data_IF_206455646951
#
_entry.id   IF_206455646951
#
_cell.length_a   1.000
_cell.length_b   1.000
_cell.length_c   1.000
_cell.angle_alpha   90.00
_cell.angle_beta   90.00
_cell.angle_gamma   90.00
#
_symmetry.space_group_name_H-M   'P 1'
#
loop_
_entity.id
_entity.type
_entity.pdbx_description
1 polymer ?
#
# COMPACT_ATOMS: atom_id res chain seq x y z
N UNK A 1 -16.57 0.06 -14.13
CA UNK A 1 -18.47 0.35 -13.61
C UNK A 1 -18.83 0.94 -13.19
N UNK A 2 -17.95 1.73 -12.08
CA UNK A 2 -18.15 2.27 -11.25
C UNK A 2 -18.39 4.20 -11.34
N UNK A 3 -18.52 4.29 -12.95
CA UNK A 3 -18.51 6.15 -13.07
C UNK A 3 -19.75 5.94 -12.99
N UNK A 4 -20.95 5.49 -13.69
CA UNK A 4 -22.58 6.06 -13.72
C UNK A 4 -22.99 6.37 -12.46
N UNK A 5 -22.43 5.13 -11.53
CA UNK A 5 -23.77 4.60 -9.89
C UNK A 5 -23.06 6.36 -8.99
N UNK A 6 -21.97 6.93 -9.48
CA UNK A 6 -21.79 8.12 -8.49
C UNK A 6 -22.52 9.30 -8.52
N UNK A 7 -22.72 9.24 -10.23
CA UNK A 7 -23.61 10.54 -10.86
C UNK A 7 -24.70 10.26 -10.82
N UNK A 8 -25.49 9.04 -10.61
CA UNK A 8 -26.74 8.99 -10.67
C UNK A 8 -26.98 9.04 -8.46
N UNK A 9 -26.37 8.52 -7.98
CA UNK A 9 -26.18 9.33 -6.42
C UNK A 9 -25.99 10.80 -6.22
N UNK A 10 -25.33 11.39 -6.65
CA UNK A 10 -24.86 12.86 -6.35
C UNK A 10 -26.09 13.69 -6.85
N UNK A 11 -26.58 13.52 -7.85
CA UNK A 11 -27.93 13.98 -8.39
C UNK A 11 -29.11 13.60 -7.54
N UNK A 12 -29.34 12.17 -6.91
CA UNK A 12 -30.40 12.08 -6.08
C UNK A 12 -30.37 12.51 -5.02
N UNK A 13 -29.05 12.91 -4.29
CA UNK A 13 -28.42 13.55 -2.51
C UNK A 13 -28.47 15.02 -2.98
N UNK A 14 -28.77 16.24 -4.24
CA UNK A 14 -28.73 17.16 -4.47
C UNK A 14 -27.28 17.90 -4.23
N UNK A 15 -26.46 17.02 -4.09
CA UNK A 15 -24.96 17.47 -4.13
C UNK A 15 -24.62 18.22 -5.21
N UNK A 16 -23.84 19.63 -5.37
CA UNK A 16 -23.09 19.98 -6.42
C UNK A 16 -21.72 19.93 -6.45
N UNK A 17 -20.92 19.90 -5.30
CA UNK A 17 -19.65 19.58 -5.20
C UNK A 17 -19.25 19.35 -3.91
N UNK A 18 -18.11 18.57 -4.07
CA UNK A 18 -17.26 17.38 -2.77
C UNK A 18 -15.79 18.32 -3.10
N UNK A 19 -15.65 18.73 -1.97
CA UNK A 19 -14.14 19.24 -1.30
C UNK A 19 -13.50 19.06 -0.30
N UNK A 20 -12.04 18.34 -0.71
CA UNK A 20 -11.72 17.77 0.48
C UNK A 20 -10.27 18.37 0.73
N UNK A 21 -10.62 18.73 2.09
CA UNK A 21 -9.52 19.87 2.86
C UNK A 21 -8.35 18.82 3.62
N UNK A 22 -7.51 19.12 3.49
CA UNK A 22 -6.14 18.49 3.93
C UNK A 22 -5.39 19.61 4.89
N UNK A 23 -5.97 19.07 6.32
CA UNK A 23 -4.95 19.65 7.12
C UNK A 23 -3.65 19.52 7.72
N UNK A 24 -2.53 20.25 7.75
CA UNK A 24 -1.50 20.34 7.97
C UNK A 24 -1.09 20.35 9.02
N UNK A 25 -1.02 19.91 10.02
CA UNK A 25 -0.60 19.44 11.59
C UNK A 25 -1.63 18.31 12.22
N UNK A 26 -0.45 17.95 13.17
CA UNK A 26 -0.22 17.04 13.39
C UNK A 26 -1.53 16.40 14.72
N UNK A 27 -2.65 16.93 14.50
CA UNK A 27 -4.22 16.51 14.69
C UNK A 27 -5.13 16.59 13.47
N UNK A 28 -4.80 15.27 12.64
CA UNK A 28 -5.68 15.66 11.15
C UNK A 28 -6.71 14.86 11.30
N UNK A 29 -7.75 15.14 11.17
CA UNK A 29 -9.14 15.35 10.58
C UNK A 29 -9.14 15.64 9.15
N UNK A 30 -9.10 14.95 8.25
CA UNK A 30 -9.43 14.88 6.85
C UNK A 30 -11.03 15.68 6.90
N UNK A 31 -11.54 16.48 6.14
CA UNK A 31 -12.51 16.99 6.29
C UNK A 31 -13.35 17.19 4.59
N UNK A 32 -14.63 16.24 4.44
CA UNK A 32 -15.59 16.12 3.34
C UNK A 32 -16.27 17.96 3.67
N UNK A 33 -15.80 18.63 2.95
CA UNK A 33 -16.72 19.57 2.78
C UNK A 33 -18.56 19.31 1.37
N UNK A 34 -19.27 18.81 2.07
CA UNK A 34 -20.47 18.94 1.38
C UNK A 34 -21.51 20.06 1.22
N UNK A 35 -21.67 20.45 0.17
CA UNK A 35 -22.31 22.29 -0.12
C UNK A 35 -23.64 21.50 -0.32
N UNK A 36 -24.46 21.69 0.48
CA UNK A 36 -25.79 21.50 0.34
C UNK A 36 -26.84 23.04 0.31
N UNK A 37 -27.73 23.35 -0.70
CA UNK A 37 -28.40 24.54 -0.72
C UNK A 37 -29.72 24.08 -0.74
N UNK A 38 -30.06 22.58 0.50
CA UNK A 38 -30.89 22.59 0.68
C UNK A 38 -31.09 22.42 2.35
N UNK A 39 -32.08 22.82 3.07
CA UNK A 39 -32.39 22.67 4.59
C UNK A 39 -31.93 21.15 5.24
N UNK A 40 -31.44 21.05 6.06
CA UNK A 40 -30.51 19.79 7.00
C UNK A 40 -32.17 18.42 6.97
N UNK A 41 -33.31 18.88 6.33
CA UNK A 41 -34.42 18.17 6.70
C UNK A 41 -34.64 17.64 5.36
N UNK A 42 -34.15 18.20 4.65
CA UNK A 42 -34.57 17.79 2.95
C UNK A 42 -33.60 16.93 2.63
N UNK A 43 -31.99 17.37 3.38
CA UNK A 43 -30.89 16.28 2.83
C UNK A 43 -31.67 15.05 3.66
N UNK A 44 -31.85 15.14 4.26
CA UNK A 44 -32.32 13.86 5.34
C UNK A 44 -33.25 12.98 4.64
N UNK A 45 -34.66 13.74 3.98
CA UNK A 45 -35.54 13.36 3.94
C UNK A 45 -34.83 12.87 1.93
N UNK A 46 -34.11 12.94 1.47
CA UNK A 46 -33.15 12.78 0.22
C UNK A 46 -32.12 11.10 0.45
N UNK A 47 -31.45 11.69 1.77
CA UNK A 47 -30.76 10.43 2.13
C UNK A 47 -31.39 9.42 2.46
N UNK A 48 -33.13 9.56 3.28
CA UNK A 48 -33.65 8.34 3.45
C UNK A 48 -34.69 7.53 2.28
N UNK A 49 -34.71 8.42 1.14
CA UNK A 49 -35.33 7.95 -0.27
C UNK A 49 -33.98 7.59 -0.82
N UNK A 50 -33.18 7.54 -0.76
CA UNK A 50 -31.58 6.82 -1.13
C UNK A 50 -31.75 5.64 -1.17
N UNK A 51 -31.83 5.73 0.78
CA UNK A 51 -31.87 4.38 1.02
C UNK A 51 -32.79 3.38 0.85
N UNK A 52 -33.91 3.60 0.74
CA UNK A 52 -35.53 3.12 0.06
C UNK A 52 -35.50 2.34 -1.16
N UNK A 53 -34.41 3.23 -2.03
CA UNK A 53 -34.49 3.00 -3.75
C UNK A 53 -33.52 2.24 -3.95
N UNK A 54 -32.10 2.13 -2.91
CA UNK A 54 -31.28 1.30 -3.58
C UNK A 54 -31.79 0.00 -3.52
N UNK A 55 -31.00 -0.85 -4.86
CA UNK A 55 -31.24 -1.88 -5.50
C UNK A 55 -30.10 -2.36 -4.85
N UNK A 56 -29.97 -3.91 -3.68
CA UNK A 56 -29.69 -4.77 -3.00
C UNK A 56 -28.89 -5.87 -4.38
N UNK A 57 -27.93 -6.10 -4.28
CA UNK A 57 -27.27 -7.34 -5.32
C UNK A 57 -27.95 -8.16 -4.70
N UNK A 58 -28.55 -9.50 -5.14
CA UNK A 58 -29.54 -10.65 -4.86
C UNK A 58 -28.99 -11.27 -3.45
N UNK A 59 -29.29 -10.71 -2.82
CA UNK A 59 -29.58 -11.44 -1.08
C UNK A 59 -30.39 -12.65 -0.91
N UNK A 60 -29.79 -13.74 -0.59
CA UNK A 60 -30.55 -14.27 -0.07
C UNK A 60 -32.13 -14.13 0.88
N UNK A 61 -33.58 -14.44 0.49
CA UNK A 61 -34.40 -13.87 0.82
C UNK A 61 -35.08 -14.09 2.40
N UNK A 62 -34.28 -13.12 3.23
CA UNK A 62 -35.15 -12.92 4.98
C UNK A 62 -33.51 -12.72 5.58
N UNK A 63 -32.20 -11.76 4.58
CA UNK A 63 -31.49 -11.56 5.44
C UNK A 63 -31.98 -9.87 5.56
N UNK A 64 -31.46 -9.07 6.66
CA UNK A 64 -31.75 -7.51 7.29
C UNK A 64 -30.87 -6.87 6.80
N UNK A 65 -31.09 -5.66 6.33
CA UNK A 65 -30.01 -4.75 6.09
C UNK A 65 -29.26 -4.72 7.38
N UNK A 66 -27.84 -4.81 7.15
CA UNK A 66 -26.67 -4.32 8.14
C UNK A 66 -27.12 -2.77 8.70
N UNK A 67 -27.22 -2.56 9.71
CA UNK A 67 -28.25 -0.65 10.16
C UNK A 67 -29.47 -0.51 10.00
N UNK A 68 -30.19 -0.94 9.01
CA UNK A 68 -31.77 -0.51 8.36
C UNK A 68 -32.57 -0.97 9.64
N UNK A 69 -32.72 -1.82 10.32
CA UNK A 69 -33.19 -1.76 11.89
C UNK A 69 -33.56 -0.34 12.93
N UNK A 70 -31.74 -0.13 12.99
CA UNK A 70 -30.94 0.85 13.81
C UNK A 70 -31.64 2.30 12.61
N UNK A 71 -31.40 2.41 11.42
CA UNK A 71 -32.41 3.84 11.02
C UNK A 71 -33.78 3.54 11.27
N UNK A 72 -34.47 2.49 11.44
CA UNK A 72 -35.68 2.60 11.61
C UNK A 72 -35.83 2.85 13.54
N UNK A 73 -35.34 2.63 13.66
CA UNK A 73 -35.13 3.34 15.37
C UNK A 73 -34.88 4.66 15.15
N UNK A 74 -34.25 5.17 14.53
CA UNK A 74 -33.35 6.55 14.75
C UNK A 74 -34.85 7.46 14.16
N UNK A 75 -35.63 7.21 12.88
CA UNK A 75 -36.08 7.36 12.29
C UNK A 75 -37.93 8.25 13.02
N UNK A 76 -37.86 6.83 14.12
CA UNK A 76 -38.70 6.35 15.03
C UNK A 76 -39.11 7.76 15.81
N UNK A 77 -38.03 7.81 16.66
CA UNK A 77 -37.48 8.32 17.61
C UNK A 77 -37.68 9.93 17.13
N UNK A 78 -37.41 10.19 15.86
CA UNK A 78 -36.62 11.71 15.37
C UNK A 78 -38.10 12.20 14.97
N UNK A 79 -38.91 11.29 14.49
CA UNK A 79 -40.64 11.56 14.10
C UNK A 79 -41.38 12.03 15.66
N UNK A 80 -40.97 11.58 16.75
CA UNK A 80 -41.68 11.78 18.02
C UNK A 80 -40.88 13.39 18.91
N UNK A 81 -39.43 13.19 18.20
CA UNK A 81 -39.18 14.75 18.93
C UNK A 81 -39.15 15.73 18.14
N UNK A 82 -39.50 15.39 16.54
CA UNK A 82 -39.65 16.90 15.66
C UNK A 82 -38.38 17.03 14.58
N UNK A 83 -37.19 16.89 15.35
CA UNK A 83 -36.52 17.20 14.76
C UNK A 83 -35.15 15.53 15.38
N UNK A 84 -34.11 15.72 14.61
CA UNK A 84 -32.63 14.61 14.20
C UNK A 84 -31.62 15.12 14.84
N UNK A 85 -30.98 14.40 16.24
CA UNK A 85 -30.14 14.97 16.80
C UNK A 85 -28.62 14.60 15.80
N UNK A 86 -27.54 15.31 16.03
CA UNK A 86 -26.28 15.44 15.20
C UNK A 86 -25.66 14.13 15.49
N UNK A 87 -25.94 13.08 17.06
CA UNK A 87 -25.43 12.15 16.80
C UNK A 87 -26.42 10.86 16.43
N UNK A 88 -27.43 10.84 16.19
CA UNK A 88 -28.49 10.41 15.52
C UNK A 88 -28.25 10.36 13.64
N UNK A 89 -28.07 11.71 13.52
CA UNK A 89 -27.50 12.23 12.01
C UNK A 89 -26.54 11.48 11.86
N UNK A 90 -24.93 11.39 12.16
CA UNK A 90 -23.95 10.51 12.28
C UNK A 90 -24.15 9.19 12.58
N UNK A 91 -24.85 8.11 12.53
CA UNK A 91 -24.93 7.00 12.82
C UNK A 91 -25.31 6.86 11.25
N UNK A 92 -26.71 7.56 11.04
CA UNK A 92 -27.52 7.41 9.61
C UNK A 92 -26.26 7.59 8.79
N UNK A 93 -25.35 8.45 8.63
CA UNK A 93 -24.36 8.73 7.81
C UNK A 93 -23.66 7.73 7.61
N UNK A 94 -22.82 6.97 8.77
CA UNK A 94 -21.54 6.13 8.83
C UNK A 94 -22.12 4.82 8.06
N UNK A 95 -23.96 4.44 8.40
CA UNK A 95 -24.65 3.42 7.93
C UNK A 95 -24.56 3.58 6.46
N UNK A 96 -24.95 4.60 6.37
CA UNK A 96 -24.92 5.40 4.87
C UNK A 96 -23.93 5.04 3.62
N UNK A 97 -22.47 5.63 4.42
CA UNK A 97 -21.41 5.40 3.82
C UNK A 97 -21.39 3.96 3.56
N UNK A 98 -21.04 3.29 4.44
CA UNK A 98 -20.79 1.96 4.78
C UNK A 98 -21.85 0.51 4.02
N UNK A 99 -22.75 1.01 3.25
CA UNK A 99 -23.55 0.48 2.53
C UNK A 99 -22.75 1.23 1.13
N UNK A 100 -23.10 2.55 0.71
CA UNK A 100 -22.66 2.71 -0.53
C UNK A 100 -21.53 2.16 -0.77
N UNK A 101 -20.39 1.90 -0.13
CA UNK A 101 -19.17 1.67 -0.52
C UNK A 101 -18.56 0.23 0.04
N UNK A 102 -19.73 -0.30 0.35
CA UNK A 102 -19.86 -1.85 0.82
C UNK A 102 -18.41 -2.29 1.90
N UNK A 103 -18.22 -1.06 2.64
CA UNK A 103 -17.06 -1.23 3.17
C UNK A 103 -17.51 -1.16 4.85
N UNK A 104 -17.51 -1.96 5.97
CA UNK A 104 -17.33 -1.92 7.13
C UNK A 104 -16.46 -1.31 8.13
N UNK A 105 -15.71 -0.51 7.17
CA UNK A 105 -14.04 -0.09 7.91
C UNK A 105 -14.34 1.59 7.54
N UNK A 106 -14.96 2.18 6.12
CA UNK A 106 -15.28 3.22 6.37
C UNK A 106 -16.26 3.98 7.36
N UNK A 107 -17.12 2.88 7.98
CA UNK A 107 -17.96 3.23 8.87
C UNK A 107 -17.64 3.87 10.90
N UNK A 108 -16.45 3.30 10.57
CA UNK A 108 -15.89 3.87 11.89
C UNK A 108 -14.74 4.64 11.80
N UNK A 109 -14.21 5.35 10.54
CA UNK A 109 -13.66 6.64 10.15
C UNK A 109 -14.33 7.94 10.42
N UNK A 110 -15.73 7.49 10.11
CA UNK A 110 -16.35 8.97 10.19
C UNK A 110 -16.55 9.28 11.33
N UNK A 111 -15.14 10.48 12.26
CA UNK A 111 -15.33 10.49 13.33
C UNK A 111 -16.20 11.59 14.12
N UNK A 112 -16.52 12.91 12.91
CA UNK A 112 -17.62 13.55 13.00
C UNK A 112 -18.17 13.96 11.99
N UNK A 113 -19.23 14.62 12.37
CA UNK A 113 -20.26 15.47 11.71
C UNK A 113 -20.58 16.95 12.34
N UNK A 114 -20.67 17.77 11.63
CA UNK A 114 -21.11 19.19 11.90
C UNK A 114 -21.84 20.14 10.89
N UNK A 115 -22.94 20.76 10.77
CA UNK A 115 -23.65 21.61 10.06
C UNK A 115 -22.77 23.20 10.17
N UNK A 116 -23.07 23.38 8.95
CA UNK A 116 -22.81 25.53 8.94
C UNK A 116 -24.19 26.13 9.73
N UNK A 117 -24.06 26.87 10.43
CA UNK A 117 -24.56 27.64 10.81
C UNK A 117 -26.29 27.80 10.31
N UNK A 118 -26.03 27.77 8.78
CA UNK A 118 -27.10 28.34 7.85
C UNK A 118 -27.75 26.77 7.28
N UNK A 119 -27.03 25.99 7.73
CA UNK A 119 -27.41 24.36 7.08
C UNK A 119 -27.03 24.14 5.72
N UNK A 120 -26.13 24.84 5.31
CA UNK A 120 -25.93 24.89 3.90
C UNK A 120 -25.05 23.76 3.55
N UNK A 121 -23.86 23.58 4.55
CA UNK A 121 -22.69 22.87 4.73
C UNK A 121 -23.12 21.80 5.33
N UNK A 122 -22.62 20.34 5.06
CA UNK A 122 -22.22 19.08 5.88
C UNK A 122 -20.72 18.92 6.08
N UNK A 123 -19.99 19.46 7.18
CA UNK A 123 -18.81 18.73 7.42
C UNK A 123 -18.60 17.38 7.75
N UNK A 124 -17.77 16.49 7.03
CA UNK A 124 -17.28 15.19 7.54
C UNK A 124 -16.27 14.96 7.97
N UNK A 125 -15.45 14.89 9.51
CA UNK A 125 -14.45 14.57 9.64
C UNK A 125 -14.10 13.09 9.71
N UNK A 126 -13.38 12.71 9.56
CA UNK A 126 -12.51 11.66 9.42
C UNK A 126 -11.12 11.24 10.52
N UNK A 127 -11.12 10.32 11.32
CA UNK A 127 -10.02 10.19 11.89
C UNK A 127 -9.03 9.05 11.05
N UNK A 128 -8.04 9.30 11.00
CA UNK A 128 -7.10 8.98 10.54
C UNK A 128 -6.49 7.65 11.20
N UNK A 129 -6.36 6.32 11.14
CA UNK A 129 -5.90 5.45 11.58
C UNK A 129 -4.32 5.94 12.96
N UNK A 130 -4.21 6.10 13.89
CA UNK A 130 -2.99 6.30 14.31
C UNK A 130 -2.29 5.00 15.11
N UNK A 131 -1.28 4.65 13.93
CA UNK A 131 -0.67 3.32 14.22
C UNK A 131 0.25 3.30 15.75
N UNK A 132 -0.12 2.82 16.75
CA UNK A 132 0.52 2.49 18.19
C UNK A 132 1.91 2.53 17.98
N UNK A 133 2.93 3.49 17.74
CA UNK A 133 3.91 3.65 17.77
C UNK A 133 5.22 2.89 18.62
N UNK A 134 5.24 1.68 18.05
CA UNK A 134 6.68 0.45 18.93
C UNK A 134 7.88 1.03 18.71
N UNK A 135 7.85 2.27 18.94
CA UNK A 135 9.22 2.88 18.36
C UNK A 135 9.23 3.63 17.10
N UNK A 136 10.56 3.59 16.34
CA UNK A 136 11.27 4.32 15.25
C UNK A 136 10.79 3.26 14.33
N UNK A 137 10.06 3.37 13.27
CA UNK A 137 9.60 2.87 11.95
C UNK A 137 10.79 2.90 10.92
N UNK A 138 11.25 1.81 10.68
CA UNK A 138 12.34 2.09 9.50
C UNK A 138 12.27 1.60 8.51
N UNK A 139 10.88 0.82 7.82
CA UNK A 139 10.13 0.58 6.79
C UNK A 139 8.94 -0.03 7.30
N UNK A 140 8.00 0.39 6.19
CA UNK A 140 6.45 0.04 5.87
C UNK A 140 6.13 -0.59 4.64
N UNK A 141 5.17 -1.86 4.80
CA UNK A 141 4.58 -2.60 3.21
C UNK A 141 3.09 -2.71 3.44
N UNK A 142 2.80 -2.30 2.57
CA UNK A 142 1.38 -3.49 1.85
C UNK A 142 1.18 -4.31 1.77
N UNK A 143 0.16 -5.10 2.00
CA UNK A 143 -0.37 -5.93 1.45
C UNK A 143 -1.18 -5.76 -0.40
N UNK A 144 -0.71 -6.73 -0.94
CA UNK A 144 -1.29 -6.32 -2.54
C UNK A 144 -3.31 -6.27 -2.36
N UNK A 145 -3.61 -6.31 -1.69
CA UNK A 145 -5.45 -5.84 -1.30
C UNK A 145 -5.27 -4.57 -0.27
N UNK A 146 -4.44 -4.44 0.29
CA UNK A 146 -3.88 -3.60 0.71
C UNK A 146 -4.99 -3.13 1.74
N UNK A 147 -5.11 -4.24 2.74
CA UNK A 147 -5.80 -4.61 3.81
C UNK A 147 -4.96 -4.52 4.88
N UNK A 148 -3.81 -5.04 4.93
CA UNK A 148 -2.83 -5.18 5.44
C UNK A 148 -1.25 -4.38 5.66
N UNK A 149 -0.33 -4.05 6.69
CA UNK A 149 0.35 -3.24 6.78
C UNK A 149 1.61 -3.99 7.66
N UNK A 150 2.96 -4.17 7.29
CA UNK A 150 3.88 -4.54 7.93
C UNK A 150 4.25 -3.33 7.69
N UNK A 151 4.84 -3.07 9.43
CA UNK A 151 5.67 -2.00 10.21
C UNK A 151 6.90 -3.04 10.12
N UNK A 152 8.60 -2.27 10.18
CA UNK A 152 9.65 -2.67 10.50
C UNK A 152 10.16 -1.41 11.94
N UNK A 153 10.46 -1.82 13.05
CA UNK A 153 10.72 -1.24 13.74
C UNK A 153 12.23 -1.44 14.27
N UNK A 154 12.69 -0.31 14.84
CA UNK A 154 13.89 -0.14 15.48
C UNK A 154 14.68 -1.42 16.51
N UNK A 155 13.78 -2.05 17.45
CA UNK A 155 13.99 -2.70 18.30
C UNK A 155 14.06 -4.70 17.20
N UNK A 156 14.20 -4.83 16.08
CA UNK A 156 14.34 -5.62 15.13
C UNK A 156 12.86 -6.53 14.91
N UNK A 157 11.82 -5.85 15.44
CA UNK A 157 10.46 -6.63 15.34
C UNK A 157 9.93 -6.14 13.93
N UNK A 158 8.87 -7.02 13.31
CA UNK A 158 7.87 -6.38 12.47
C UNK A 158 6.39 -6.93 12.80
N UNK A 159 5.72 -5.37 12.73
CA UNK A 159 4.24 -6.09 13.24
C UNK A 159 3.53 -5.98 12.25
N UNK A 160 2.66 -6.93 11.96
CA UNK A 160 1.65 -6.44 11.21
C UNK A 160 0.22 -5.91 11.71
N UNK A 161 -0.73 -5.24 11.24
CA UNK A 161 -1.70 -4.51 11.32
C UNK A 161 -2.48 -4.36 9.93
N UNK A 162 -4.09 -4.24 10.23
CA UNK A 162 -4.98 -3.88 9.35
C UNK A 162 -5.01 -2.63 8.87
N UNK A 163 -5.72 -1.82 7.79
CA UNK A 163 -5.71 -0.68 7.62
C UNK A 163 -6.12 0.12 8.48
N UNK A 164 -6.73 -0.46 9.61
CA UNK A 164 -7.16 0.39 10.78
C UNK A 164 -6.34 0.83 12.19
N UNK A 165 -4.87 0.07 11.93
CA UNK A 165 -3.77 0.20 12.55
C UNK A 165 -3.67 -0.90 13.65
N UNK A 166 -5.01 -1.50 13.81
CA UNK A 166 -5.27 -2.70 14.86
C UNK A 166 -4.22 -3.58 14.48
N UNK A 167 -3.27 -4.29 15.31
CA UNK A 167 -2.21 -5.28 15.17
C UNK A 167 -3.13 -6.35 14.99
N UNK A 168 -2.71 -7.22 13.85
CA UNK A 168 -3.02 -8.53 13.62
C UNK A 168 -1.92 -9.85 14.04
N UNK A 169 -1.95 -10.74 14.85
CA UNK A 169 -1.32 -11.40 14.74
C UNK A 169 0.02 -11.61 15.67
N UNK A 170 0.94 -12.40 15.61
CA UNK A 170 1.96 -12.39 16.39
C UNK A 170 3.30 -11.32 16.09
N UNK A 171 4.03 -10.71 17.03
CA UNK A 171 5.24 -9.65 16.42
C UNK A 171 6.27 -10.90 15.77
N UNK A 172 7.01 -10.65 14.87
CA UNK A 172 7.95 -11.25 13.84
C UNK A 172 9.28 -10.75 14.49
N UNK A 173 9.66 -11.45 15.42
CA UNK A 173 11.08 -11.01 16.16
C UNK A 173 12.39 -11.16 15.17
N UNK A 174 13.24 -10.73 15.27
CA UNK A 174 14.63 -10.88 14.51
C UNK A 174 15.53 -10.95 15.78
N UNK A 175 16.63 -11.69 15.24
CA UNK A 175 17.89 -11.41 16.16
C UNK A 175 18.78 -10.19 15.52
N UNK A 176 18.60 -9.51 14.64
CA UNK A 176 19.32 -8.51 13.91
C UNK A 176 18.36 -7.50 13.18
N UNK A 177 18.85 -6.55 12.93
CA UNK A 177 17.84 -5.40 12.25
C UNK A 177 17.62 -5.95 10.97
N UNK A 178 16.20 -5.95 10.46
CA UNK A 178 15.46 -5.80 9.39
C UNK A 178 16.04 -5.04 8.31
N UNK A 179 16.23 -5.66 7.23
CA UNK A 179 16.97 -5.26 6.35
C UNK A 179 15.94 -4.82 5.30
N UNK A 180 14.91 -5.63 5.02
CA UNK A 180 13.74 -5.84 3.71
C UNK A 180 13.08 -6.34 4.16
N UNK A 181 11.52 -5.91 3.93
CA UNK A 181 9.99 -7.10 4.45
C UNK A 181 9.28 -6.80 3.01
N UNK A 182 8.61 -7.82 2.68
CA UNK A 182 7.62 -8.18 1.47
C UNK A 182 6.90 -8.69 2.14
N UNK A 183 5.28 -8.49 1.51
CA UNK A 183 3.95 -9.39 1.37
C UNK A 183 4.25 -10.02 -0.21
N UNK A 184 4.17 -11.35 -0.14
CA UNK A 184 3.43 -11.89 -1.52
C UNK A 184 2.40 -11.11 -1.95
N UNK A 185 1.74 -11.72 -3.22
CA UNK A 185 0.98 -10.91 -4.20
C UNK A 185 -0.29 -11.47 -3.67
N UNK A 186 -0.61 -12.99 -3.13
CA UNK A 186 -1.46 -13.46 -2.57
C UNK A 186 -1.73 -13.05 -0.89
N UNK A 187 -0.94 -12.23 -0.30
CA UNK A 187 -0.95 -11.76 1.33
C UNK A 187 -0.72 -12.89 2.22
N UNK A 188 -0.41 -14.38 1.59
CA UNK A 188 -0.38 -15.52 2.55
C UNK A 188 0.80 -15.16 3.06
N UNK A 189 2.35 -15.27 2.37
CA UNK A 189 3.36 -14.93 3.05
C UNK A 189 3.73 -13.59 3.26
N UNK A 190 4.61 -13.33 4.71
CA UNK A 190 5.50 -12.64 5.04
C UNK A 190 6.97 -12.71 4.65
N UNK A 191 7.85 -12.21 3.69
CA UNK A 191 9.27 -12.47 3.79
C UNK A 191 9.62 -11.69 4.73
N UNK A 192 10.76 -11.48 4.79
CA UNK A 192 11.74 -10.64 5.86
C UNK A 192 13.41 -11.07 5.83
N UNK A 193 14.09 -10.19 5.66
CA UNK A 193 15.44 -10.32 5.68
C UNK A 193 15.99 -9.62 7.09
N UNK A 194 16.81 -10.65 7.70
CA UNK A 194 17.75 -9.89 8.42
C UNK A 194 19.16 -10.52 9.02
N UNK A 195 20.21 -10.08 8.74
CA UNK A 195 21.48 -10.23 8.27
C UNK A 195 21.55 -10.73 7.12
N UNK A 196 22.00 -11.90 6.90
CA UNK A 196 22.23 -13.31 6.17
C UNK A 196 21.03 -14.51 5.80
N UNK A 197 19.64 -13.90 6.65
CA UNK A 197 18.72 -14.94 7.05
C UNK A 197 17.80 -14.20 6.28
N UNK A 198 16.85 -15.35 5.67
CA UNK A 198 15.45 -15.70 4.71
C UNK A 198 14.65 -15.44 6.14
N UNK A 199 13.39 -14.69 6.44
CA UNK A 199 12.25 -15.72 7.46
C UNK A 199 11.27 -15.19 6.42
N UNK A 200 11.06 -16.52 6.09
CA UNK A 200 9.26 -16.57 5.90
C UNK A 200 8.15 -17.10 6.76
N UNK A 201 7.10 -16.22 7.05
CA UNK A 201 5.83 -16.33 7.78
C UNK A 201 4.81 -16.73 6.98
N UNK A 202 4.09 -17.78 7.23
CA UNK A 202 2.57 -18.33 6.74
C UNK A 202 1.80 -17.61 7.37
N UNK A 203 1.08 -16.38 7.23
CA UNK A 203 -0.12 -15.95 8.04
C UNK A 203 -1.35 -17.28 8.00
N UNK A 204 -1.82 -18.16 7.19
CA UNK A 204 -2.39 -18.97 7.16
C UNK A 204 -2.06 -20.19 8.07
N UNK A 205 -0.51 -20.60 7.85
CA UNK A 205 -0.68 -22.37 8.82
C UNK A 205 -0.19 -21.08 10.21
N UNK A 206 0.80 -20.39 10.48
CA UNK A 206 1.22 -19.53 11.61
C UNK A 206 2.59 -19.99 12.09
N UNK A 207 3.35 -20.75 10.73
CA UNK A 207 4.44 -21.09 10.73
C UNK A 207 5.40 -20.13 10.21
N UNK A 208 7.04 -19.96 10.80
CA UNK A 208 8.02 -19.42 10.70
C UNK A 208 8.92 -20.18 9.96
N UNK A 209 9.70 -20.06 8.83
CA UNK A 209 11.02 -20.64 8.07
C UNK A 209 11.76 -20.02 8.19
N UNK A 210 13.36 -20.28 8.86
CA UNK A 210 14.09 -19.19 8.11
C UNK A 210 15.44 -20.27 7.61
N UNK A 211 16.26 -19.54 7.23
CA UNK A 211 17.20 -20.10 6.16
C UNK A 211 18.22 -19.14 5.76
N UNK A 212 19.48 -19.25 6.44
CA UNK A 212 21.24 -18.54 5.90
C UNK A 212 21.07 -18.93 4.43
N UNK A 213 21.00 -17.81 3.64
CA UNK A 213 21.01 -17.66 2.31
C UNK A 213 22.21 -17.31 1.60
N UNK A 214 22.80 -16.33 2.18
CA UNK A 214 23.78 -15.55 1.79
C UNK A 214 24.89 -15.63 2.92
N UNK A 215 26.42 -15.39 2.29
CA UNK A 215 27.65 -15.16 3.40
C UNK A 215 27.83 -13.70 3.88
N UNK A 216 26.89 -12.89 3.34
CA UNK A 216 27.14 -11.14 3.51
C UNK A 216 25.94 -11.16 3.72
N UNK A 217 25.56 -9.36 4.13
CA UNK A 217 24.27 -9.28 4.56
C UNK A 217 23.25 -8.87 3.18
N UNK A 218 22.01 -9.69 4.02
CA UNK A 218 21.00 -9.41 2.77
C UNK A 218 20.60 -7.82 2.09
N UNK A 219 20.40 -7.38 1.22
CA UNK A 219 20.01 -5.38 1.54
C UNK A 219 18.55 -5.90 0.73
N UNK A 220 17.68 -6.54 0.36
CA UNK A 220 17.20 -6.46 -0.31
C UNK A 220 16.23 -7.60 -0.47
N UNK A 221 14.69 -8.26 -0.41
CA UNK A 221 14.00 -9.41 -1.01
C UNK A 221 12.72 -9.06 -1.55
N UNK A 222 12.48 -10.13 -2.58
CA UNK A 222 11.17 -9.62 -3.44
C UNK A 222 10.32 -11.42 -3.67
N UNK A 223 9.31 -11.09 -3.77
CA UNK A 223 8.59 -12.58 -4.18
C UNK A 223 8.05 -12.48 -5.23
N UNK A 224 8.21 -13.70 -6.17
CA UNK A 224 7.79 -13.77 -7.41
C UNK A 224 6.33 -13.85 -7.19
N UNK A 225 5.67 -13.22 -8.85
CA UNK A 225 4.29 -12.83 -8.88
C UNK A 225 3.08 -14.15 -8.40
N UNK A 226 4.15 -15.13 -9.18
CA UNK A 226 2.95 -17.00 -8.89
C UNK A 226 3.50 -17.07 -7.35
N UNK A 227 3.93 -16.40 -6.33
CA UNK A 227 4.37 -17.14 -4.94
C UNK A 227 5.03 -18.43 -4.65
N UNK A 228 6.19 -18.63 -5.80
CA UNK A 228 6.30 -20.13 -5.46
C UNK A 228 8.23 -19.31 -5.43
N UNK A 229 8.53 -18.64 -5.80
CA UNK A 229 10.28 -18.11 -5.50
C UNK A 229 10.36 -16.87 -4.59
N UNK A 230 11.54 -17.11 -3.73
CA UNK A 230 12.30 -15.82 -3.28
C UNK A 230 13.19 -15.16 -3.45
N UNK A 231 13.31 -14.31 -4.54
CA UNK A 231 14.84 -13.62 -4.40
C UNK A 231 15.66 -12.36 -3.79
N UNK A 232 16.57 -13.00 -3.32
CA UNK A 232 17.49 -11.93 -2.21
C UNK A 232 18.70 -11.68 -2.65
N UNK A 233 19.03 -9.93 -2.34
CA UNK A 233 20.19 -9.42 -2.63
C UNK A 233 21.11 -9.16 -2.00
N UNK A 234 22.17 -9.47 -2.16
CA UNK A 234 23.18 -9.30 -0.44
C UNK A 234 24.36 -8.72 -1.01
N UNK A 235 24.95 -8.11 -0.01
CA UNK A 235 26.83 -7.62 0.47
C UNK A 235 27.45 -8.73 -0.36
N UNK A 236 27.40 -9.45 -0.61
CA UNK A 236 28.25 -10.79 -1.00
C UNK A 236 28.54 -10.80 -2.57
N UNK A 237 27.53 -9.54 -3.26
CA UNK A 237 27.52 -9.28 -4.76
C UNK A 237 26.53 -10.42 -5.34
N UNK A 238 25.82 -11.57 -5.02
CA UNK A 238 25.04 -12.26 -5.63
C UNK A 238 24.04 -11.87 -4.92
N UNK A 239 22.90 -12.56 -5.91
CA UNK A 239 21.34 -12.58 -5.89
C UNK A 239 20.81 -14.27 -6.07
N UNK A 240 20.42 -14.62 -4.99
CA UNK A 240 19.88 -15.98 -4.96
C UNK A 240 18.33 -16.15 -4.74
N UNK A 241 17.97 -17.13 -5.44
CA UNK A 241 16.88 -17.60 -5.90
C UNK A 241 16.13 -18.65 -5.51
N UNK A 242 15.24 -18.92 -4.02
CA UNK A 242 15.22 -19.81 -3.19
C UNK A 242 13.27 -20.27 -3.71
N UNK A 243 12.95 -20.98 -3.45
CA UNK A 243 11.13 -22.14 -3.94
C UNK A 243 10.95 -22.12 -1.96
N UNK A 244 9.73 -21.08 -2.14
CA UNK A 244 9.22 -21.04 -0.90
C UNK A 244 8.90 -22.76 -0.28
N UNK A 245 8.20 -23.14 -0.82
CA UNK A 245 7.93 -24.55 -0.28
C UNK A 245 9.00 -25.71 -0.25
N UNK A 246 10.38 -25.43 -0.61
CA UNK A 246 11.21 -26.22 -0.46
C UNK A 246 12.42 -25.63 0.52
N UNK A 247 12.07 -24.32 1.57
CA UNK A 247 13.18 -23.85 2.20
C UNK A 247 14.12 -24.65 3.35
N UNK A 248 13.08 -25.77 3.43
CA UNK A 248 13.63 -26.89 4.40
C UNK A 248 14.18 -28.22 3.74
N UNK A 249 14.65 -27.91 2.53
CA UNK A 249 15.02 -29.06 1.74
C UNK A 249 16.83 -28.85 2.38
N UNK A 250 17.56 -29.48 1.73
CA UNK A 250 19.06 -29.48 1.91
C UNK A 250 19.78 -28.53 1.10
N UNK A 251 18.85 -28.01 0.09
CA UNK A 251 19.45 -27.35 -1.31
C UNK A 251 18.16 -26.40 -1.52
N UNK A 252 18.02 -25.54 -0.53
CA UNK A 252 16.61 -24.47 -0.99
C UNK A 252 16.91 -23.38 -2.31
N UNK A 253 17.85 -23.52 -2.80
CA UNK A 253 18.61 -22.45 -3.41
C UNK A 253 18.55 -22.86 -5.17
N UNK A 254 17.60 -22.93 -5.76
CA UNK A 254 17.42 -22.97 -7.10
C UNK A 254 18.64 -22.37 -8.37
N UNK A 255 18.67 -20.69 -8.28
CA UNK A 255 19.86 -20.09 -8.73
C UNK A 255 20.54 -19.48 -8.15
N UNK A 256 22.34 -18.94 -8.30
CA UNK A 256 22.52 -18.09 -7.56
C UNK A 256 22.80 -17.37 -9.45
N UNK A 257 22.90 -16.27 -9.19
CA UNK A 257 22.92 -15.38 -9.70
C UNK A 257 24.26 -14.12 -9.35
N UNK A 258 25.23 -14.69 -10.39
CA UNK A 258 26.45 -13.87 -10.26
C UNK A 258 26.75 -13.06 -11.49
N UNK A 259 27.73 -11.95 -11.34
CA UNK A 259 28.18 -10.85 -12.60
C UNK A 259 27.97 -9.63 -11.87
N UNK A 260 27.35 -8.92 -10.59
CA UNK A 260 27.81 -7.88 -10.03
C UNK A 260 29.52 -8.03 -9.59
N UNK A 261 29.55 -6.88 -9.75
CA UNK A 261 31.05 -7.14 -8.91
C UNK A 261 30.96 -5.91 -7.66
N UNK A 262 30.00 -5.89 -7.09
CA UNK A 262 30.19 -4.96 -5.87
C UNK A 262 28.60 -5.27 -4.92
N UNK A 263 28.56 -4.91 -4.24
CA UNK A 263 26.92 -5.35 -3.30
C UNK A 263 26.14 -4.99 -3.65
N UNK A 264 25.04 -6.13 -4.46
CA UNK A 264 23.58 -5.55 -4.53
C UNK A 264 22.60 -5.30 -3.76
N UNK A 265 22.33 -4.14 -4.20
CA UNK A 265 21.49 -3.47 -2.40
C UNK A 265 19.98 -3.77 -2.90
N UNK A 266 19.03 -3.66 -4.49
CA UNK A 266 17.91 -3.22 -4.34
C UNK A 266 17.45 -4.82 -5.46
N UNK A 267 16.54 -5.54 -5.33
CA UNK A 267 16.11 -6.43 -6.52
C UNK A 267 14.52 -6.70 -6.58
N UNK A 268 13.52 -6.81 -7.60
CA UNK A 268 12.83 -6.77 -7.87
C UNK A 268 12.39 -7.93 -9.07
N UNK A 269 11.44 -9.03 -9.19
CA UNK A 269 10.93 -9.48 -9.93
C UNK A 269 10.24 -8.77 -10.85
N UNK A 270 10.18 -8.73 -12.42
CA UNK A 270 9.12 -7.84 -13.48
C UNK A 270 7.67 -8.58 -13.44
N UNK A 271 6.87 -7.57 -13.79
CA UNK A 271 5.44 -8.23 -13.61
C UNK A 271 5.14 -8.92 -13.98
N UNK A 272 5.22 -9.67 -15.30
CA UNK A 272 5.96 -11.16 -15.75
C UNK A 272 6.11 -11.83 -15.14
N UNK A 273 6.86 -12.06 -13.68
CA UNK A 273 7.20 -13.19 -12.97
C UNK A 273 8.58 -13.06 -13.84
N UNK A 274 8.74 -13.51 -15.15
CA UNK A 274 9.81 -13.93 -16.18
C UNK A 274 11.27 -13.60 -15.82
N UNK A 275 11.75 -11.93 -15.12
CA UNK A 275 12.48 -11.43 -15.02
C UNK A 275 13.04 -10.93 -13.38
N UNK A 276 14.00 -11.20 -13.31
CA UNK A 276 14.70 -10.15 -12.21
C UNK A 276 15.50 -8.96 -12.41
N UNK A 277 15.62 -7.99 -11.47
CA UNK A 277 16.13 -6.72 -12.68
C UNK A 277 16.58 -6.17 -10.77
N UNK A 278 17.89 -6.13 -11.09
CA UNK A 278 18.81 -5.62 -9.81
C UNK A 278 19.61 -4.68 -9.62
N UNK A 279 19.92 -3.90 -8.70
CA UNK A 279 20.71 -2.63 -8.61
C UNK A 279 21.77 -3.04 -7.40
N UNK A 280 22.70 -2.36 -8.48
CA UNK A 280 24.38 -2.55 -7.11
C UNK A 280 24.93 -1.49 -7.29
N UNK A 281 25.75 -0.79 -6.27
CA UNK A 281 26.78 -0.11 -6.02
C UNK A 281 28.23 -0.16 -7.10
N UNK A 282 28.32 -1.35 -7.84
CA UNK A 282 29.21 -0.94 -9.11
C UNK A 282 28.41 -0.30 -10.10
N UNK A 283 27.61 0.84 -10.29
CA UNK A 283 26.66 1.30 -10.90
C UNK A 283 26.69 0.48 -12.29
N UNK A 284 25.62 -0.52 -12.04
CA UNK A 284 24.95 -1.20 -12.84
C UNK A 284 23.78 -1.63 -12.63
N UNK A 285 22.80 -1.25 -13.35
CA UNK A 285 21.01 -2.74 -12.99
C UNK A 285 21.42 -3.59 -14.04
N UNK A 286 21.24 -4.69 -13.54
CA UNK A 286 21.32 -6.19 -14.00
C UNK A 286 19.80 -6.61 -14.38
N UNK A 287 19.28 -6.99 -15.96
CA UNK A 287 18.43 -7.93 -16.16
C UNK A 287 18.61 -9.47 -16.20
N UNK A 288 17.92 -10.17 -15.57
CA UNK A 288 18.31 -11.89 -15.33
C UNK A 288 16.90 -12.43 -15.89
N UNK A 289 17.14 -13.59 -16.30
CA UNK A 289 16.75 -14.39 -16.80
C UNK A 289 15.98 -15.50 -15.63
N UNK A 290 14.73 -15.56 -15.32
CA UNK A 290 14.72 -16.59 -14.20
C UNK A 290 14.85 -18.35 -14.49
N UNK A 291 14.92 -18.47 -15.42
CA UNK A 291 14.66 -19.88 -15.76
C UNK A 291 15.82 -20.49 -16.12
N UNK A 292 16.58 -19.64 -16.76
CA UNK A 292 18.25 -19.89 -17.17
C UNK A 292 19.54 -19.63 -16.09
N UNK A 293 18.89 -18.48 -15.13
CA UNK A 293 19.79 -17.69 -14.05
C UNK A 293 20.73 -17.33 -14.51
N UNK A 294 20.78 -16.73 -16.09
CA UNK A 294 21.33 -15.42 -17.00
C UNK A 294 21.45 -14.08 -16.63
N UNK A 295 22.76 -13.80 -17.43
CA UNK A 295 22.51 -12.14 -17.55
C UNK A 295 21.63 -11.93 -18.86
N UNK A 296 20.58 -10.87 -18.96
CA UNK A 296 20.02 -10.81 -20.00
C UNK A 296 20.28 -9.37 -20.07
N UNK A 297 20.70 -8.64 -19.86
CA UNK A 297 21.26 -7.32 -19.88
C UNK A 297 21.50 -6.82 -18.63
N UNK A 298 22.73 -5.64 -19.40
CA UNK A 298 23.60 -4.66 -18.30
C UNK A 298 23.64 -3.36 -18.52
N UNK A 299 22.92 -2.67 -17.87
CA UNK A 299 23.15 -0.70 -18.07
C UNK A 299 23.61 -0.86 -17.23
N UNK A 300 24.18 0.63 -17.54
CA UNK A 300 25.62 1.38 -16.71
C UNK A 300 25.01 2.80 -16.55
N UNK A 301 24.87 2.90 -15.37
CA UNK A 301 24.62 3.74 -14.66
C UNK A 301 25.49 5.45 -14.85
N UNK A 302 26.01 5.46 -15.79
CA UNK A 302 27.02 6.29 -15.83
C UNK A 302 27.82 6.98 -14.23
N UNK A 303 28.55 5.80 -13.96
CA UNK A 303 29.14 5.90 -12.33
C UNK A 303 28.64 6.86 -10.86
N UNK A 304 27.37 5.64 -10.89
CA UNK A 304 26.32 5.93 -10.00
C UNK A 304 25.69 4.77 -9.35
N UNK A 305 26.02 4.80 -7.94
CA UNK A 305 25.67 3.69 -7.07
C UNK A 305 24.40 3.63 -7.42
N UNK A 306 23.44 2.39 -7.87
CA UNK A 306 21.95 2.16 -7.42
C UNK A 306 21.94 2.37 -6.19
N UNK A 307 20.94 2.70 -5.16
CA UNK A 307 20.31 2.93 -3.76
C UNK A 307 18.80 2.17 -3.75
N UNK A 308 18.18 2.36 -4.87
CA UNK A 308 16.72 2.07 -4.78
C UNK A 308 16.57 1.83 -6.56
N UNK A 309 15.35 0.85 -6.49
CA UNK A 309 14.83 0.27 -8.04
C UNK A 309 13.75 0.11 -7.40
N UNK A 310 12.85 0.76 -8.62
CA UNK A 310 11.38 0.11 -9.38
C UNK A 310 11.31 -0.02 -10.43
N UNK A 311 10.00 -0.86 -10.63
CA UNK A 311 9.57 -1.41 -12.00
C UNK A 311 8.74 -1.12 -12.22
N UNK A 312 7.57 -0.84 -13.38
CA UNK A 312 6.68 -0.20 -13.69
C UNK A 312 5.56 -1.71 -13.73
N UNK A 313 4.37 -1.29 -13.56
CA UNK A 313 3.61 -2.22 -13.49
C UNK A 313 3.09 -3.05 -15.30
N UNK A 314 3.84 -2.39 -16.09
CA UNK A 314 3.51 -2.83 -17.38
C UNK A 314 5.12 -3.69 -17.66
N UNK A 315 5.91 -3.50 -16.52
CA UNK A 315 7.42 -3.82 -17.06
C UNK A 315 8.33 -3.06 -18.02
N UNK A 316 7.58 -1.91 -18.35
CA UNK A 316 8.61 -1.55 -19.65
C UNK A 316 9.35 -0.16 -19.12
N UNK A 317 9.32 0.05 -18.18
CA UNK A 317 10.16 1.26 -17.45
C UNK A 317 10.86 0.41 -16.06
N UNK A 318 12.05 0.91 -15.79
CA UNK A 318 12.87 0.78 -14.80
C UNK A 318 13.54 2.05 -14.08
N UNK A 319 13.32 2.38 -13.21
CA UNK A 319 13.44 3.60 -12.17
C UNK A 319 14.59 3.17 -11.27
N UNK A 320 15.78 4.15 -11.31
CA UNK A 320 16.83 3.76 -10.48
C UNK A 320 17.37 5.12 -9.48
N UNK A 321 17.41 5.09 -8.29
CA UNK A 321 17.60 6.22 -7.51
C UNK A 321 19.09 5.88 -7.11
N UNK A 322 19.92 7.01 -6.93
CA UNK A 322 21.26 7.30 -6.09
C UNK A 322 21.26 8.05 -5.14
N UNK A 323 22.57 8.18 -3.99
CA UNK A 323 22.81 8.87 -3.35
C UNK A 323 23.42 10.30 -3.81
N UNK A 324 23.59 10.04 -4.85
CA UNK A 324 24.13 11.96 -5.44
C UNK A 324 23.07 12.59 -5.78
N UNK A 325 21.78 12.10 -5.56
CA UNK A 325 20.21 12.42 -6.11
C UNK A 325 20.08 12.18 -7.15
N UNK A 326 20.50 11.37 -7.98
CA UNK A 326 19.67 11.09 -9.25
C UNK A 326 18.96 10.05 -9.50
N UNK A 327 17.85 10.05 -10.63
CA UNK A 327 16.54 9.31 -10.48
C UNK A 327 17.06 9.29 -12.36
N UNK A 328 17.04 7.87 -12.78
CA UNK A 328 17.14 7.49 -14.05
C UNK A 328 16.28 6.63 -14.46
N UNK A 329 15.93 6.99 -15.61
CA UNK A 329 14.43 6.24 -16.04
C UNK A 329 15.33 5.49 -17.47
N UNK A 330 14.75 3.97 -17.42
CA UNK A 330 15.14 2.79 -18.47
C UNK A 330 13.93 2.55 -19.35
N UNK A 331 14.22 1.69 -20.72
CA UNK A 331 12.86 1.02 -21.03
C UNK A 331 13.87 -0.08 -20.54
N UNK A 332 13.20 -1.22 -20.08
CA UNK A 332 13.51 -2.30 -20.16
C UNK A 332 13.69 -3.62 -20.51
N UNK A 333 13.06 -3.29 -21.84
CA UNK A 333 13.01 -4.25 -23.36
C UNK A 333 15.11 -3.39 -24.16
N UNK A 334 14.80 -2.27 -23.74
CA UNK A 334 16.19 -1.42 -25.09
C UNK A 334 17.39 -1.45 -24.09
N UNK A 335 17.35 -1.53 -22.50
CA UNK A 335 18.09 -0.71 -22.07
C UNK A 335 18.91 0.71 -22.50
N UNK A 336 17.62 1.44 -23.04
CA UNK A 336 17.98 2.93 -23.41
C UNK A 336 17.85 4.08 -22.11
N UNK A 337 18.39 4.74 -21.80
CA UNK A 337 18.17 5.63 -21.33
C UNK A 337 16.81 6.60 -21.58
N UNK A 338 15.71 6.67 -21.07
CA UNK A 338 15.04 7.49 -20.72
C UNK A 338 14.90 9.19 -20.71
N UNK A 339 15.17 9.37 -19.46
CA UNK A 339 15.33 10.44 -18.61
C UNK A 339 16.02 10.73 -17.59
N UNK A 340 16.77 11.70 -16.94
CA UNK A 340 17.56 11.82 -15.88
C UNK A 340 17.03 13.35 -15.14
N UNK A 341 16.64 12.99 -13.78
CA UNK A 341 16.58 14.12 -13.08
C UNK A 341 17.35 14.04 -11.50
N UNK A 342 18.13 15.56 -11.73
CA UNK A 342 19.02 15.57 -10.65
C UNK A 342 18.44 16.37 -9.53
N UNK A 343 18.08 15.63 -8.43
CA UNK A 343 18.09 16.50 -7.15
C UNK A 343 18.92 17.13 -6.44
N UNK A 344 20.01 16.89 -6.45
CA UNK A 344 20.74 16.73 -5.91
C UNK A 344 21.08 16.23 -3.99
N UNK A 345 20.51 15.60 -3.81
CA UNK A 345 19.89 14.88 -2.68
C UNK A 345 19.72 13.78 -2.61
N UNK A 346 20.54 12.79 -1.71
CA UNK A 346 20.55 10.99 -1.18
C UNK A 346 18.96 10.59 -1.74
N UNK A 347 18.63 9.67 -2.29
CA UNK A 347 17.87 9.33 -2.37
C UNK A 347 17.81 7.73 -1.81
N UNK A 348 16.52 7.38 -0.76
CA UNK A 348 16.44 6.60 -0.34
C UNK A 348 15.71 5.35 -0.49
N UNK A 349 14.79 5.91 -1.51
CA UNK A 349 13.13 4.98 -1.87
C UNK A 349 12.56 5.57 -3.18
N UNK A 350 12.51 4.15 -3.42
CA UNK A 350 11.52 5.47 -5.05
C UNK A 350 10.40 3.82 -5.10
N UNK A 351 9.22 4.35 -5.51
CA UNK A 351 7.99 3.43 -5.30
C UNK A 351 7.41 3.87 -6.48
N UNK A 352 6.53 3.16 -7.28
CA UNK A 352 5.43 3.53 -8.62
C UNK A 352 4.23 3.84 -7.70
N UNK A 353 3.14 4.61 -8.52
CA UNK A 353 1.68 4.50 -7.86
C UNK A 353 1.25 3.32 -8.39
N UNK A 354 0.20 2.42 -7.73
CA UNK A 354 -0.48 1.34 -8.20
C UNK A 354 -1.11 2.21 -9.48
N UNK A 355 -1.57 3.06 -10.18
CA UNK A 355 -2.20 3.68 -11.61
C UNK A 355 -1.20 3.70 -12.95
N UNK A 356 0.41 3.17 -12.24
CA UNK A 356 0.95 3.11 -13.11
C UNK A 356 1.97 4.78 -13.78
N UNK A 357 1.61 5.90 -13.01
CA UNK A 357 1.87 6.97 -13.91
C UNK A 357 2.57 7.88 -13.31
N UNK A 358 2.51 7.88 -11.54
CA UNK A 358 3.26 8.68 -10.66
C UNK A 358 3.99 7.47 -10.13
N UNK A 359 5.07 8.40 -9.95
CA UNK A 359 6.13 7.58 -8.94
C UNK A 359 6.51 8.42 -7.79
N UNK A 360 6.87 7.77 -6.18
CA UNK A 360 7.45 8.39 -5.52
C UNK A 360 8.66 8.40 -4.94
N UNK A 361 9.61 9.48 -4.59
CA UNK A 361 10.86 9.26 -3.68
C UNK A 361 10.95 10.05 -2.59
N UNK A 362 11.25 8.85 -1.61
CA UNK A 362 11.95 9.24 -0.34
C UNK A 362 13.26 10.12 -0.19
N UNK A 363 13.91 10.92 0.29
CA UNK A 363 14.99 12.02 0.56
C UNK A 363 15.53 11.91 1.20
N UNK A 364 17.15 11.92 1.90
CA UNK A 364 17.60 11.96 3.07
C UNK A 364 17.41 13.08 3.73
N UNK A 365 16.61 14.03 3.20
CA UNK A 365 16.40 15.40 3.73
C UNK A 365 14.70 15.31 4.65
N UNK A 366 14.51 13.83 4.29
CA UNK A 366 13.23 13.61 5.22
C UNK A 366 11.91 14.00 4.32
N UNK A 367 11.89 14.91 2.55
CA UNK A 367 10.61 15.28 2.15
C UNK A 367 10.33 13.70 1.26
N UNK A 368 9.10 13.79 0.71
CA UNK A 368 8.83 12.72 -0.28
C UNK A 368 7.92 14.04 -1.04
N UNK A 369 8.77 13.01 -2.82
CA UNK A 369 8.54 13.99 -3.87
C UNK A 369 7.32 12.89 -4.77
N UNK A 370 6.66 13.67 -5.39
CA UNK A 370 5.50 12.96 -6.33
C UNK A 370 5.91 13.48 -7.83
N UNK A 371 5.85 12.75 -8.29
CA UNK A 371 6.10 13.25 -9.95
C UNK A 371 5.11 12.45 -10.68
N UNK A 372 4.85 12.79 -12.27
CA UNK A 372 4.42 11.79 -13.47
C UNK A 372 5.53 11.83 -14.41
N UNK A 373 5.25 10.72 -14.82
CA UNK A 373 5.96 10.22 -15.73
C UNK A 373 5.08 10.28 -16.98
N UNK A 374 5.84 11.28 -18.24
CA UNK A 374 5.11 11.87 -19.05
C UNK A 374 5.27 11.12 -20.43
#
# INVERSE_FOLDING_TARGET
MVSGERSDLLSVIGLQSIVEFHGSSSLLFDALVVECDTPREDVMRALIKALLAFPLPSRPKGSEIPGIREIGDILSRSSQEGRVSDKDFLIMLRIFIGLTFNDATLKSLVASVSFSPDGACLFAGWKMPVFEPHGYVRSIVFSSDGEHIATVHEDNIVLISDNTGKKIGKSLVHEAPVSSVVFSADGRFIVTASSDIIYIWDAVNLETKAHRQHSGLIMSVTVSPDVTHVASASDDKTIQISDIQQLQSTNPIQHKLEGHTEAVICVQYSPDGMRLISGSTDCTIRLWDITTGETIMVISTQNRPVRCLAVSLSGHLIVSGSDEGYIQVWNANTGKRSEVIDYGVSIGAIAFAPNGRQLASGYNDGAVRVWELL
#
